data_IF_488800767589
#
_entry.id   IF_488800767589
#
_cell.length_a   1.000
_cell.length_b   1.000
_cell.length_c   1.000
_cell.angle_alpha   90.00
_cell.angle_beta   90.00
_cell.angle_gamma   90.00
#
_symmetry.space_group_name_H-M   'P 1'
#
loop_
_entity.id
_entity.type
_entity.pdbx_description
1 polymer ?
#
# COMPACT_ATOMS: atom_id res chain seq x y z
N UNK A 1 -18.68 22.75 -2.15
CA UNK A 1 -17.79 23.00 -1.12
C UNK A 1 -16.44 22.81 -0.91
N UNK A 2 -16.04 23.88 -0.01
CA UNK A 2 -14.98 24.36 0.04
C UNK A 2 -13.51 23.11 0.08
N UNK A 3 -12.46 23.81 -0.63
CA UNK A 3 -11.10 22.38 -0.12
C UNK A 3 -11.16 22.65 0.95
N UNK A 4 -10.98 23.38 1.88
CA UNK A 4 -11.02 22.41 3.58
C UNK A 4 -12.15 21.96 4.10
N UNK A 5 -12.89 21.96 3.67
CA UNK A 5 -14.41 21.18 3.69
C UNK A 5 -13.82 19.56 3.75
N UNK A 6 -13.38 19.28 1.90
CA UNK A 6 -12.91 18.05 1.20
C UNK A 6 -11.99 17.86 1.94
N UNK A 7 -11.18 18.11 2.54
CA UNK A 7 -9.67 17.78 2.99
C UNK A 7 -9.71 17.13 4.37
N UNK A 8 -10.76 18.29 5.14
CA UNK A 8 -11.21 17.14 6.01
C UNK A 8 -11.92 16.07 6.23
N UNK A 9 -12.90 16.22 5.55
CA UNK A 9 -13.69 15.14 5.59
C UNK A 9 -13.14 13.83 5.15
N UNK A 10 -11.89 13.84 4.16
CA UNK A 10 -10.90 12.86 3.70
C UNK A 10 -10.07 12.57 4.83
N UNK A 11 -9.20 13.11 5.68
CA UNK A 11 -8.79 13.16 6.90
C UNK A 11 -9.67 12.13 7.81
N UNK A 12 -10.66 12.44 8.22
CA UNK A 12 -11.85 11.82 9.03
C UNK A 12 -11.87 10.20 8.86
N UNK A 13 -12.12 10.13 7.17
CA UNK A 13 -12.69 8.96 6.65
C UNK A 13 -11.51 7.98 6.81
N UNK A 14 -9.82 8.90 5.89
CA UNK A 14 -9.11 7.74 6.84
C UNK A 14 -8.71 7.44 8.05
N UNK A 15 -8.92 8.41 9.01
CA UNK A 15 -8.38 7.81 10.46
C UNK A 15 -9.56 6.89 10.80
N UNK A 16 -10.71 6.68 10.11
CA UNK A 16 -11.94 5.83 10.28
C UNK A 16 -11.76 4.13 10.32
N UNK A 17 -10.75 4.33 8.79
CA UNK A 17 -10.40 2.88 8.05
C UNK A 17 -9.41 2.60 9.21
N UNK A 18 -8.57 3.61 9.17
CA UNK A 18 -7.60 3.14 10.30
C UNK A 18 -7.28 2.64 11.52
N UNK A 19 -8.65 3.46 12.30
CA UNK A 19 -9.22 2.88 13.56
C UNK A 19 -10.25 1.43 13.35
N UNK A 20 -10.52 1.40 12.30
CA UNK A 20 -11.24 -0.21 12.02
C UNK A 20 -10.00 -0.95 11.69
N UNK A 21 -9.06 -0.78 11.08
CA UNK A 21 -7.58 -1.67 10.82
C UNK A 21 -7.92 -2.10 12.41
N UNK A 22 -7.18 -1.05 13.21
CA UNK A 22 -6.66 -1.48 14.45
C UNK A 22 -7.76 -1.99 15.09
N UNK A 23 -8.66 -1.45 15.74
CA UNK A 23 -9.41 -2.11 16.20
C UNK A 23 -9.78 -3.65 15.75
N UNK A 24 -9.76 -4.01 14.75
CA UNK A 24 -10.53 -5.40 13.90
C UNK A 24 -8.81 -6.40 14.53
N UNK A 25 -8.14 -5.40 14.04
CA UNK A 25 -6.35 -6.18 14.37
C UNK A 25 -6.14 -6.44 16.15
N UNK A 26 -6.63 -5.73 16.97
CA UNK A 26 -6.61 -6.31 18.05
C UNK A 26 -7.43 -7.46 18.26
N UNK A 27 -8.87 -7.25 18.02
CA UNK A 27 -9.54 -8.52 17.96
C UNK A 27 -9.17 -10.04 17.67
N UNK A 28 -8.13 -9.97 16.41
CA UNK A 28 -7.45 -10.88 15.70
C UNK A 28 -6.37 -11.34 16.35
N UNK A 29 -5.54 -10.65 17.14
CA UNK A 29 -4.59 -10.81 17.85
C UNK A 29 -4.69 -11.65 18.79
N UNK A 30 -5.60 -11.11 19.62
CA UNK A 30 -6.28 -11.57 20.75
C UNK A 30 -6.73 -12.89 20.78
N UNK A 31 -7.76 -13.21 19.25
CA UNK A 31 -8.16 -14.67 19.10
C UNK A 31 -6.85 -15.54 18.68
N UNK A 32 -6.22 -15.15 17.85
CA UNK A 32 -4.67 -15.82 17.57
C UNK A 32 -4.18 -16.16 18.79
N UNK A 33 -3.73 -15.30 19.35
CA UNK A 33 -2.90 -16.01 20.58
C UNK A 33 -3.52 -17.04 21.75
N UNK A 34 -4.92 -16.17 21.96
CA UNK A 34 -5.79 -17.59 22.85
C UNK A 34 -5.53 -19.34 22.01
N UNK A 35 -6.01 -19.24 21.09
CA UNK A 35 -5.91 -20.36 19.78
C UNK A 35 -4.49 -21.14 20.23
N UNK A 36 -3.54 -20.40 19.86
CA UNK A 36 -2.34 -20.51 19.47
C UNK A 36 -1.70 -21.48 21.12
N UNK A 37 -2.49 -20.64 22.01
CA UNK A 37 -1.72 -21.69 23.45
C UNK A 37 -2.82 -22.57 23.71
N UNK A 38 -3.76 -22.90 23.10
CA UNK A 38 -5.02 -24.11 23.33
C UNK A 38 -4.09 -25.01 22.29
N UNK A 39 -4.27 -24.53 21.05
CA UNK A 39 -3.78 -25.83 19.97
C UNK A 39 -2.63 -25.97 19.76
N UNK A 40 -1.45 -25.31 21.49
CA UNK A 40 0.53 -25.54 20.57
C UNK A 40 0.70 -25.28 19.16
N UNK A 41 -0.08 -24.27 18.09
CA UNK A 41 0.71 -24.33 17.05
C UNK A 41 1.45 -22.80 17.09
N UNK A 42 2.61 -23.54 16.52
CA UNK A 42 3.63 -22.10 15.92
C UNK A 42 3.00 -21.54 15.39
N UNK A 43 2.75 -22.58 13.79
CA UNK A 43 2.17 -21.13 13.05
C UNK A 43 1.13 -20.24 13.22
N UNK A 44 0.29 -20.86 14.31
CA UNK A 44 -0.77 -19.61 14.87
C UNK A 44 -0.41 -18.66 15.67
N UNK A 45 0.94 -18.67 16.15
CA UNK A 45 1.71 -18.12 17.19
C UNK A 45 2.42 -17.43 16.58
N UNK A 46 3.02 -17.40 15.16
CA UNK A 46 4.12 -16.83 14.36
C UNK A 46 2.86 -15.72 13.87
N UNK A 47 1.95 -16.33 13.09
CA UNK A 47 1.02 -15.12 12.97
C UNK A 47 0.36 -14.28 13.94
N UNK A 48 0.01 -14.56 15.15
CA UNK A 48 -0.07 -13.58 16.08
C UNK A 48 0.81 -12.57 16.55
N UNK A 49 2.24 -12.76 16.53
CA UNK A 49 2.92 -11.67 16.60
C UNK A 49 3.60 -11.09 15.87
N UNK A 50 3.04 -11.35 14.44
CA UNK A 50 3.10 -10.70 13.17
C UNK A 50 1.99 -9.32 13.12
N UNK A 51 0.83 -10.19 13.49
CA UNK A 51 -0.07 -9.11 13.86
C UNK A 51 -0.13 -7.88 14.56
N UNK A 52 0.04 -8.21 16.00
CA UNK A 52 0.62 -7.71 17.07
C UNK A 52 1.76 -6.63 16.03
N UNK A 53 2.38 -7.09 15.83
CA UNK A 53 3.75 -6.01 15.51
C UNK A 53 3.34 -5.10 14.38
N UNK A 54 2.43 -5.27 13.60
CA UNK A 54 1.93 -4.83 12.58
C UNK A 54 0.86 -3.24 13.45
N UNK A 55 0.24 -3.95 14.47
CA UNK A 55 -0.52 -2.65 15.65
C UNK A 55 0.25 -1.58 15.59
N UNK A 56 1.25 -1.87 16.28
CA UNK A 56 2.57 -0.94 16.39
C UNK A 56 2.83 0.26 15.62
N UNK A 57 2.48 -0.20 14.08
CA UNK A 57 2.23 0.51 13.25
C UNK A 57 1.17 1.41 12.72
N UNK A 58 0.40 0.76 12.73
CA UNK A 58 -1.79 1.32 12.99
C UNK A 58 -1.55 2.55 13.91
N UNK A 59 -0.98 2.10 15.32
CA UNK A 59 -0.91 3.40 16.04
C UNK A 59 -0.45 4.29 15.44
N UNK A 60 1.42 3.82 15.36
CA UNK A 60 2.18 5.42 14.39
C UNK A 60 1.46 6.28 13.38
N UNK A 61 0.69 5.67 12.67
CA UNK A 61 -0.20 6.27 11.68
C UNK A 61 -1.58 7.17 12.16
N UNK A 62 -2.13 6.74 13.05
CA UNK A 62 -2.91 7.10 13.36
C UNK A 62 -2.62 8.14 14.03
N UNK A 63 -1.57 8.37 14.47
CA UNK A 63 -0.78 9.66 15.39
C UNK A 63 -0.20 10.22 14.67
N UNK A 64 0.45 9.92 13.11
CA UNK A 64 0.49 10.76 11.90
C UNK A 64 -0.57 11.08 10.84
N UNK A 65 -1.90 10.89 11.33
CA UNK A 65 -2.67 11.62 9.75
C UNK A 65 -3.42 12.57 9.81
N UNK A 66 -3.53 13.10 11.34
CA UNK A 66 -3.29 15.04 11.43
C UNK A 66 -1.78 15.35 10.15
N UNK A 67 -0.86 14.89 10.38
CA UNK A 67 0.20 15.48 10.11
C UNK A 67 0.59 16.14 8.85
N UNK A 68 -0.20 14.63 7.87
CA UNK A 68 -0.22 14.21 6.64
C UNK A 68 -0.89 15.51 6.17
N UNK A 69 -2.22 15.71 6.52
CA UNK A 69 -3.48 16.75 6.19
C UNK A 69 -2.92 18.18 6.25
N UNK A 70 -2.18 18.70 7.10
CA UNK A 70 -1.08 20.00 7.32
C UNK A 70 -1.05 20.88 5.74
N UNK A 71 -1.29 21.72 5.33
CA UNK A 71 -1.08 22.29 4.36
C UNK A 71 0.88 23.14 4.50
N UNK A 72 0.90 22.83 2.94
CA UNK A 72 2.10 23.66 2.55
C UNK A 72 2.32 24.58 3.10
N UNK A 73 3.49 25.11 3.70
CA UNK A 73 3.92 26.47 4.05
C UNK A 73 5.54 26.56 3.92
N UNK A 74 6.11 27.51 4.08
CA UNK A 74 7.12 28.40 3.79
C UNK A 74 8.04 27.54 4.48
N UNK A 75 7.75 26.97 5.44
CA UNK A 75 8.57 26.18 6.17
C UNK A 75 8.68 24.55 5.87
N UNK A 76 7.85 24.12 5.15
CA UNK A 76 7.80 22.96 4.58
C UNK A 76 6.85 22.69 3.76
N UNK A 77 7.66 23.13 2.65
CA UNK A 77 7.21 23.77 1.15
C UNK A 77 6.73 22.62 0.11
N UNK A 78 7.50 21.56 0.72
CA UNK A 78 6.57 20.31 0.47
C UNK A 78 5.30 19.18 1.16
N UNK A 79 5.13 20.19 2.07
CA UNK A 79 4.31 19.32 3.38
C UNK A 79 4.57 18.40 4.04
N UNK A 80 4.23 17.74 4.37
CA UNK A 80 4.74 16.14 5.22
C UNK A 80 4.39 15.39 4.27
N UNK A 81 4.52 15.43 3.54
CA UNK A 81 4.41 14.15 2.40
C UNK A 81 5.25 12.84 2.75
N UNK A 82 6.80 13.72 2.40
CA UNK A 82 7.53 12.65 2.43
C UNK A 82 8.30 11.44 4.01
N UNK A 83 7.14 12.87 4.84
CA UNK A 83 6.75 11.17 6.45
C UNK A 83 6.29 10.81 5.96
N UNK A 84 5.04 10.64 5.22
CA UNK A 84 4.26 9.19 5.00
C UNK A 84 5.07 8.19 4.06
N UNK A 85 5.97 8.85 2.95
CA UNK A 85 6.30 7.65 2.15
C UNK A 85 7.14 7.01 3.06
N UNK A 86 8.18 7.89 3.91
CA UNK A 86 9.05 7.38 5.18
C UNK A 86 8.28 5.83 5.77
N UNK A 87 7.29 5.94 5.86
CA UNK A 87 6.51 5.54 7.40
C UNK A 87 6.19 4.44 6.01
N UNK A 88 5.53 4.37 5.04
CA UNK A 88 5.45 3.64 4.15
C UNK A 88 6.67 2.36 3.81
N UNK A 89 7.06 2.99 3.64
CA UNK A 89 8.70 2.23 3.43
C UNK A 89 8.95 1.73 4.47
N UNK A 90 9.15 2.18 5.86
CA UNK A 90 9.59 1.49 7.41
C UNK A 90 8.70 0.03 7.12
N UNK A 91 6.96 0.52 7.10
CA UNK A 91 6.17 -0.69 7.30
C UNK A 91 6.52 -1.91 6.24
N UNK A 92 6.96 -1.58 4.85
CA UNK A 92 7.17 -2.50 4.13
C UNK A 92 8.28 -3.20 4.04
N UNK A 93 9.60 -2.46 4.90
CA UNK A 93 10.87 -3.19 4.92
C UNK A 93 10.38 -4.28 5.86
N UNK A 94 9.83 -3.79 6.95
CA UNK A 94 9.03 -4.80 8.62
C UNK A 94 8.51 -5.72 8.25
N UNK A 95 7.81 -6.13 6.67
CA UNK A 95 6.63 -6.92 5.90
C UNK A 95 7.56 -7.55 5.48
N UNK A 96 8.31 -7.39 4.45
CA UNK A 96 9.72 -8.04 3.83
C UNK A 96 10.40 -8.82 4.98
N UNK A 97 10.49 -8.38 6.11
CA UNK A 97 11.50 -8.99 6.57
C UNK A 97 11.00 -10.06 7.32
N UNK A 98 9.84 -10.21 7.98
CA UNK A 98 8.81 -11.18 8.61
C UNK A 98 8.31 -12.15 7.38
N UNK A 99 8.14 -11.60 6.65
CA UNK A 99 7.52 -12.79 5.13
C UNK A 99 8.90 -13.38 4.74
N UNK A 100 10.16 -12.74 5.31
CA UNK A 100 11.59 -13.47 4.70
C UNK A 100 11.87 -14.50 6.01
N UNK A 101 11.59 -13.98 7.26
CA UNK A 101 11.35 -15.14 8.71
C UNK A 101 10.34 -15.92 8.38
N UNK A 102 9.46 -16.04 8.33
CA UNK A 102 8.31 -16.77 8.18
C UNK A 102 8.28 -17.71 6.90
N UNK A 103 8.94 -17.45 5.97
CA UNK A 103 9.78 -18.56 4.54
C UNK A 103 10.88 -19.08 5.19
N UNK A 104 11.53 -18.90 5.90
CA UNK A 104 12.50 -19.51 6.72
C UNK A 104 12.35 -21.07 7.83
N UNK A 105 11.13 -20.33 8.57
CA UNK A 105 10.46 -21.71 9.75
C UNK A 105 9.86 -22.48 8.63
N UNK A 106 9.10 -22.01 7.67
CA UNK A 106 8.24 -22.79 7.06
C UNK A 106 8.86 -23.84 6.45
N UNK A 107 10.49 -23.50 5.20
CA UNK A 107 11.57 -24.15 4.18
C UNK A 107 12.18 -24.98 5.61
N UNK A 108 12.33 -24.59 7.40
CA UNK A 108 12.75 -25.26 8.63
C UNK A 108 12.13 -26.68 8.65
N UNK A 109 10.89 -26.61 8.83
CA UNK A 109 10.16 -27.16 8.93
C UNK A 109 9.34 -28.41 8.19
N UNK A 110 9.80 -28.26 6.38
CA UNK A 110 9.49 -28.63 5.70
C UNK A 110 10.46 -29.87 5.53
N UNK A 111 11.95 -29.52 5.89
CA UNK A 111 13.31 -29.90 5.81
C UNK A 111 13.05 -30.84 7.04
N UNK A 112 12.40 -30.85 8.56
CA UNK A 112 12.50 -31.43 9.36
C UNK A 112 11.14 -32.27 9.56
N UNK A 113 10.52 -32.76 8.50
CA UNK A 113 9.60 -33.72 8.42
C UNK A 113 7.90 -33.28 8.50
N UNK A 114 7.71 -32.28 8.13
CA UNK A 114 6.44 -31.21 8.69
C UNK A 114 5.76 -31.33 9.99
N UNK A 115 4.67 -30.99 10.67
CA UNK A 115 4.21 -30.49 11.69
C UNK A 115 3.38 -31.55 12.06
N UNK A 116 3.17 -32.29 13.26
CA UNK A 116 2.05 -33.18 13.96
C UNK A 116 1.12 -31.95 14.53
N UNK A 117 0.11 -31.46 13.78
CA UNK A 117 -0.99 -31.10 14.56
C UNK A 117 -2.03 -31.14 14.48
N UNK A 118 -2.94 -31.05 15.11
CA UNK A 118 -4.38 -31.21 14.59
C UNK A 118 -5.07 -30.47 13.73
N UNK A 119 -4.91 -30.92 12.17
CA UNK A 119 -4.89 -30.32 10.77
C UNK A 119 -6.50 -29.92 10.74
N UNK A 120 -7.19 -30.73 11.42
CA UNK A 120 -9.33 -30.41 10.72
C UNK A 120 -9.46 -29.24 11.99
N UNK A 121 -9.01 -28.81 13.01
CA UNK A 121 -9.23 -27.76 14.22
C UNK A 121 -8.45 -26.32 13.74
N UNK A 122 -7.29 -27.02 12.88
CA UNK A 122 -6.35 -25.63 12.52
C UNK A 122 -7.11 -24.89 11.19
N UNK A 123 -7.43 -26.25 10.45
CA UNK A 123 -8.28 -25.66 9.16
C UNK A 123 -9.20 -25.16 9.01
N UNK A 124 -9.93 -25.24 10.13
CA UNK A 124 -11.37 -24.16 10.29
C UNK A 124 -11.30 -23.44 11.45
N UNK A 125 -10.46 -23.07 12.18
CA UNK A 125 -10.16 -21.56 12.69
C UNK A 125 -9.32 -20.42 11.61
N UNK A 126 -8.43 -20.87 10.38
CA UNK A 126 -8.06 -20.49 10.15
C UNK A 126 -8.80 -19.91 8.88
N UNK A 127 -9.95 -20.86 8.63
CA UNK A 127 -11.38 -20.59 7.91
C UNK A 127 -11.71 -19.48 8.15
N UNK A 128 -12.33 -19.43 9.39
CA UNK A 128 -13.16 -18.42 9.83
C UNK A 128 -12.41 -17.16 9.97
N UNK A 129 -10.94 -16.94 10.48
CA UNK A 129 -10.17 -16.00 10.17
C UNK A 129 -10.02 -15.53 9.14
N UNK A 130 -9.86 -16.31 7.53
CA UNK A 130 -9.83 -15.50 6.62
C UNK A 130 -11.21 -14.99 6.13
N UNK A 131 -12.13 -15.89 6.10
CA UNK A 131 -13.59 -14.92 5.98
C UNK A 131 -14.11 -13.70 6.72
N UNK A 132 -13.50 -13.71 8.47
CA UNK A 132 -13.47 -12.60 9.00
C UNK A 132 -12.81 -11.41 8.45
N UNK A 133 -11.16 -11.75 8.00
CA UNK A 133 -10.03 -10.70 7.12
C UNK A 133 -11.17 -10.46 6.05
N UNK A 134 -11.37 -11.27 5.20
CA UNK A 134 -12.15 -10.93 3.81
C UNK A 134 -13.48 -9.84 4.10
N UNK A 135 -13.98 -10.02 5.25
CA UNK A 135 -15.07 -9.03 5.26
C UNK A 135 -14.72 -7.85 5.47
N UNK A 136 -13.90 -8.08 6.37
CA UNK A 136 -12.84 -5.94 7.35
C UNK A 136 -12.52 -5.54 5.65
N UNK A 137 -11.60 -6.54 5.25
CA UNK A 137 -10.95 -6.12 3.65
C UNK A 137 -11.89 -5.47 2.51
N UNK A 138 -12.87 -6.13 2.57
CA UNK A 138 -14.36 -5.75 2.06
C UNK A 138 -15.04 -4.32 2.47
N UNK A 139 -14.63 -4.02 3.29
CA UNK A 139 -15.44 -2.54 4.42
C UNK A 139 -14.34 -1.75 4.04
N UNK A 140 -13.30 -2.39 3.96
CA UNK A 140 -12.21 -0.93 3.73
C UNK A 140 -11.71 -0.61 2.96
N UNK A 141 -12.25 -1.52 1.63
CA UNK A 141 -11.95 -1.28 0.31
C UNK A 141 -13.15 -0.34 -0.21
N UNK A 142 -14.61 -0.65 0.72
CA UNK A 142 -15.73 0.40 0.12
C UNK A 142 -15.68 1.82 0.47
N UNK A 143 -15.23 2.05 1.78
CA UNK A 143 -14.91 2.77 2.56
C UNK A 143 -13.64 3.71 1.78
N UNK A 144 -12.90 2.97 1.30
CA UNK A 144 -11.62 3.83 0.77
C UNK A 144 -11.60 4.04 -0.89
N UNK A 145 -12.77 4.18 -1.49
CA UNK A 145 -13.32 4.36 -2.66
C UNK A 145 -13.68 5.70 -3.30
N UNK A 146 -13.35 7.07 -1.95
CA UNK A 146 -13.88 7.88 -1.74
C UNK A 146 -12.74 9.23 -1.29
N UNK A 147 -11.37 8.33 -1.28
CA UNK A 147 -10.20 8.81 -0.55
C UNK A 147 -8.79 8.10 -1.41
N UNK A 148 -8.13 8.81 -2.11
CA UNK A 148 -6.37 8.56 -2.55
C UNK A 148 -5.59 8.62 -1.21
N UNK A 149 -5.20 7.70 0.13
CA UNK A 149 -4.07 7.63 0.37
C UNK A 149 -3.69 6.59 0.39
N UNK A 150 -2.61 6.66 0.52
CA UNK A 150 -1.30 5.71 0.26
C UNK A 150 -1.07 4.69 1.54
N UNK A 151 -1.43 5.28 2.58
CA UNK A 151 -1.58 5.36 4.11
C UNK A 151 -2.34 3.83 4.09
N UNK A 152 -3.70 4.32 3.87
CA UNK A 152 -5.49 3.13 3.44
C UNK A 152 -5.19 2.00 2.50
N UNK A 153 -4.17 2.62 1.30
CA UNK A 153 -3.53 1.36 0.30
C UNK A 153 -2.29 0.36 0.90
N UNK A 154 -1.76 0.94 1.51
CA UNK A 154 -0.61 -0.01 2.27
C UNK A 154 -1.59 -1.59 3.53
N UNK A 155 -2.25 -0.13 4.03
CA UNK A 155 -3.16 -1.28 4.97
C UNK A 155 -4.05 -2.56 4.20
N UNK A 156 -4.94 -1.83 3.37
CA UNK A 156 -5.79 -3.10 2.19
C UNK A 156 -5.03 -3.92 1.94
N UNK A 157 -3.53 -3.59 1.58
CA UNK A 157 -2.71 -4.86 0.74
C UNK A 157 -2.56 -5.68 2.11
N UNK A 158 -2.25 -5.45 3.61
CA UNK A 158 -2.17 -6.39 4.48
C UNK A 158 -2.84 -7.00 4.74
N UNK A 159 -4.53 -6.81 4.39
CA UNK A 159 -5.43 -7.40 5.03
C UNK A 159 -5.57 -8.27 3.56
N UNK A 160 -5.12 -7.61 2.33
CA UNK A 160 -5.27 -8.76 1.42
C UNK A 160 -4.19 -10.11 1.94
N UNK A 161 -3.00 -9.27 1.88
CA UNK A 161 -1.83 -11.00 2.59
C UNK A 161 -2.43 -11.86 3.64
N UNK A 162 -3.71 -10.77 4.47
CA UNK A 162 -3.91 -12.13 5.87
C UNK A 162 -4.95 -12.95 5.37
N UNK A 163 -5.84 -12.02 4.36
CA UNK A 163 -6.77 -13.16 3.66
C UNK A 163 -5.97 -14.07 2.79
N UNK A 164 -5.39 -13.96 1.72
CA UNK A 164 -4.70 -14.86 0.84
C UNK A 164 -3.81 -16.33 1.98
N UNK A 165 -3.62 -15.60 3.17
CA UNK A 165 -2.59 -16.62 3.89
C UNK A 165 -3.22 -17.29 5.03
N UNK A 166 -3.92 -16.63 5.31
CA UNK A 166 -5.36 -17.74 6.21
C UNK A 166 -6.16 -18.84 5.41
N UNK A 167 -6.71 -18.26 4.27
CA UNK A 167 -7.66 -19.03 3.36
C UNK A 167 -6.70 -20.04 2.74
N UNK A 168 -5.56 -19.72 2.41
CA UNK A 168 -4.21 -20.59 2.14
C UNK A 168 -3.84 -21.65 3.00
N UNK A 169 -4.01 -21.68 4.01
CA UNK A 169 -3.53 -22.11 5.01
C UNK A 169 -4.72 -22.88 5.29
N UNK A 170 -6.24 -22.40 5.60
CA UNK A 170 -7.13 -23.74 5.66
C UNK A 170 -7.23 -24.58 4.51
N UNK A 171 -7.10 -24.31 3.09
CA UNK A 171 -7.27 -25.26 2.40
C UNK A 171 -6.29 -26.10 1.97
N UNK A 172 -4.77 -25.88 2.73
CA UNK A 172 -3.57 -26.99 3.13
C UNK A 172 -3.92 -27.64 3.59
N UNK A 173 -4.88 -27.12 5.05
CA UNK A 173 -4.97 -28.12 6.18
C UNK A 173 -6.20 -29.61 5.76
N UNK A 174 -7.56 -28.75 5.25
CA UNK A 174 -7.99 -29.61 4.84
C UNK A 174 -7.64 -30.33 4.26
N UNK A 175 -6.99 -29.99 2.53
CA UNK A 175 -6.45 -31.00 1.95
C UNK A 175 -5.22 -32.33 2.55
N UNK A 176 -4.76 -31.12 3.36
CA UNK A 176 -3.44 -32.84 4.20
C UNK A 176 -4.71 -34.06 5.22
N UNK A 177 -5.75 -33.22 5.73
CA UNK A 177 -6.94 -33.76 6.24
C UNK A 177 -7.56 -35.25 5.66
N UNK A 178 -7.94 -34.48 4.46
CA UNK A 178 -8.18 -35.98 3.13
C UNK A 178 -7.48 -37.03 2.61
N UNK A 179 -6.08 -36.80 2.86
CA UNK A 179 -5.02 -37.26 2.40
C UNK A 179 -4.54 -38.23 3.20
N UNK A 180 -4.59 -37.46 4.43
CA UNK A 180 -4.00 -38.69 5.70
C UNK A 180 -4.64 -40.56 5.46
N UNK A 181 -5.31 -40.56 4.57
CA UNK A 181 -5.96 -41.90 4.67
C UNK A 181 -5.76 -42.38 3.11
N UNK A 182 -4.94 -41.89 2.36
CA UNK A 182 -4.75 -42.13 1.08
C UNK A 182 -3.03 -42.91 0.70
N UNK A 183 -3.17 -42.88 -0.17
CA UNK A 183 -1.70 -43.81 -0.95
C UNK A 183 -0.43 -41.96 -0.75
N UNK A 184 -1.23 -40.87 -0.65
CA UNK A 184 -0.58 -39.46 -0.52
C UNK A 184 -0.45 -38.75 0.80
N UNK A 185 -0.68 -40.15 1.56
CA UNK A 185 -0.43 -39.78 3.19
C UNK A 185 0.71 -38.95 3.53
N UNK A 186 1.61 -39.43 2.71
CA UNK A 186 3.06 -39.28 2.95
C UNK A 186 3.66 -37.73 2.86
N UNK A 187 2.54 -36.77 1.85
CA UNK A 187 2.78 -35.66 2.18
C UNK A 187 2.30 -34.98 2.72
N UNK A 188 0.99 -36.01 3.44
CA UNK A 188 0.20 -34.61 4.36
C UNK A 188 1.41 -34.21 5.69
N UNK A 189 2.08 -34.14 6.27
CA UNK A 189 2.86 -33.08 6.83
C UNK A 189 3.23 -32.10 6.33
N UNK A 190 3.78 -31.99 4.56
CA UNK A 190 3.92 -30.95 4.45
C UNK A 190 3.00 -29.92 3.50
N UNK A 191 1.90 -30.10 3.39
CA UNK A 191 0.82 -29.40 2.31
C UNK A 191 0.85 -27.88 3.48
N UNK A 192 0.85 -27.67 4.34
CA UNK A 192 0.82 -26.43 4.78
C UNK A 192 1.80 -25.72 4.21
N UNK A 193 3.15 -26.23 4.24
CA UNK A 193 4.28 -25.59 4.34
C UNK A 193 4.32 -25.52 2.29
N UNK A 194 4.15 -26.51 1.83
CA UNK A 194 3.79 -26.06 -0.33
C UNK A 194 2.88 -24.62 0.40
N UNK A 195 2.07 -25.19 0.23
CA UNK A 195 0.63 -23.93 0.42
C UNK A 195 1.23 -22.48 0.47
N UNK A 196 1.87 -22.22 2.15
CA UNK A 196 2.33 -20.87 2.79
C UNK A 196 3.86 -20.75 1.56
N UNK A 197 4.46 -21.42 0.63
CA UNK A 197 5.54 -21.30 -0.10
C UNK A 197 4.53 -20.60 -0.70
N UNK A 198 3.67 -21.19 -1.93
CA UNK A 198 3.03 -20.79 -2.80
C UNK A 198 1.93 -19.83 -2.66
N UNK A 199 1.50 -19.07 -1.72
CA UNK A 199 1.04 -18.07 -0.95
C UNK A 199 2.00 -16.76 -1.04
N UNK A 200 3.49 -16.92 -1.00
CA UNK A 200 4.06 -16.51 -0.65
C UNK A 200 5.05 -15.83 -1.69
N UNK A 201 4.70 -17.01 -2.73
CA UNK A 201 5.71 -16.48 -3.92
C UNK A 201 4.29 -15.57 -4.57
N UNK A 202 3.09 -15.46 -4.80
CA UNK A 202 2.17 -14.44 -5.33
C UNK A 202 2.34 -13.02 -4.68
N UNK A 203 1.94 -13.47 -3.66
CA UNK A 203 2.17 -12.10 -2.53
C UNK A 203 3.37 -11.21 -2.51
N UNK A 204 4.33 -11.33 -2.41
CA UNK A 204 5.73 -10.86 -2.29
C UNK A 204 5.88 -9.97 -3.36
N UNK A 205 5.25 -10.03 -4.78
CA UNK A 205 6.17 -8.89 -5.88
C UNK A 205 5.48 -7.84 -5.00
N UNK A 206 3.86 -8.03 -4.88
CA UNK A 206 3.38 -6.73 -4.88
C UNK A 206 3.92 -6.14 -3.00
N UNK A 207 4.17 -6.44 -2.39
CA UNK A 207 4.71 -5.94 -1.28
C UNK A 207 6.03 -5.81 -1.99
N UNK A 208 7.21 -6.32 -2.38
CA UNK A 208 8.39 -5.74 -3.19
C UNK A 208 8.16 -4.69 -4.15
N UNK A 209 6.94 -4.50 -4.93
CA UNK A 209 6.39 -3.10 -5.79
C UNK A 209 6.39 -1.86 -4.85
N UNK A 210 4.97 -1.89 -3.69
CA UNK A 210 5.10 -1.08 -2.61
C UNK A 210 6.36 -0.17 -2.14
N UNK A 211 7.42 -1.13 -1.82
CA UNK A 211 8.75 -1.03 -1.14
C UNK A 211 9.46 0.16 -2.02
N UNK A 212 9.77 -0.20 -3.19
CA UNK A 212 10.31 0.35 -4.33
C UNK A 212 9.72 1.59 -4.71
N UNK A 213 8.24 1.66 -4.48
CA UNK A 213 7.75 2.45 -4.93
C UNK A 213 7.56 3.78 -3.80
N UNK A 214 7.60 3.49 -2.35
CA UNK A 214 7.81 4.67 -1.34
C UNK A 214 9.18 4.52 -1.66
N UNK A 215 10.24 3.41 -2.11
CA UNK A 215 11.87 4.32 -2.05
C UNK A 215 11.80 5.10 -2.95
N UNK A 216 11.32 5.12 -4.43
CA UNK A 216 11.12 5.78 -5.30
C UNK A 216 10.73 7.61 -4.94
N UNK A 217 9.67 7.35 -3.98
CA UNK A 217 8.96 8.63 -3.69
C UNK A 217 9.93 9.26 -2.98
N UNK A 218 10.42 8.66 -1.85
CA UNK A 218 10.95 9.23 -0.68
C UNK A 218 12.71 9.66 -1.59
N UNK A 219 13.01 9.15 -2.26
CA UNK A 219 14.29 10.08 -3.12
C UNK A 219 13.78 10.65 -4.09
N UNK A 220 12.55 11.17 -4.45
CA UNK A 220 11.86 11.89 -5.44
C UNK A 220 12.51 11.57 -7.01
N UNK A 221 12.51 10.10 -7.04
CA UNK A 221 12.16 9.33 -8.35
C UNK A 221 10.72 10.26 -9.57
N UNK A 222 10.59 9.99 -10.35
CA UNK A 222 9.76 10.04 -11.67
C UNK A 222 8.92 9.01 -11.58
N UNK A 223 7.36 9.52 -11.28
CA UNK A 223 6.82 8.00 -11.51
C UNK A 223 7.09 7.04 -12.62
N UNK A 224 5.86 5.87 -12.61
CA UNK A 224 6.19 5.04 -13.66
C UNK A 224 5.82 6.02 -14.88
N UNK A 225 7.22 5.49 -15.80
CA UNK A 225 6.81 5.95 -17.30
C UNK A 225 5.93 6.11 -17.80
N UNK A 226 4.98 5.43 -17.85
CA UNK A 226 3.07 5.63 -18.00
C UNK A 226 2.37 7.01 -17.88
N UNK A 227 2.85 7.15 -16.57
CA UNK A 227 2.28 7.84 -15.93
C UNK A 227 2.85 9.96 -16.63
N UNK A 228 4.10 10.04 -16.98
CA UNK A 228 5.23 10.35 -17.18
C UNK A 228 4.99 10.82 -18.80
N UNK A 229 4.65 9.34 -19.34
CA UNK A 229 4.55 9.98 -20.78
C UNK A 229 2.54 10.66 -20.75
N UNK A 230 2.02 9.97 -19.91
CA UNK A 230 0.64 10.54 -19.90
C UNK A 230 0.38 12.08 -19.74
N UNK A 231 1.06 12.55 -19.16
CA UNK A 231 1.48 13.73 -18.17
C UNK A 231 2.05 14.66 -19.80
N UNK A 232 3.20 14.27 -20.36
CA UNK A 232 3.58 15.01 -21.44
C UNK A 232 2.92 14.72 -22.73
N UNK A 233 2.13 13.67 -22.94
CA UNK A 233 0.83 13.98 -23.79
C UNK A 233 -0.29 15.21 -24.39
N UNK A 234 -0.98 14.87 -22.69
CA UNK A 234 -1.52 15.64 -21.72
C UNK A 234 -0.84 17.70 -22.52
N UNK A 235 0.03 17.89 -21.61
CA UNK A 235 0.93 19.12 -21.37
C UNK A 235 1.21 19.51 -22.72
N UNK A 236 1.99 18.34 -23.42
CA UNK A 236 2.69 18.78 -24.90
C UNK A 236 0.87 19.62 -25.97
N UNK A 237 -0.05 18.74 -26.34
CA UNK A 237 -1.38 19.55 -26.39
C UNK A 237 -1.58 21.30 -26.30
N UNK A 238 -1.69 20.61 -24.94
CA UNK A 238 -1.85 22.67 -24.42
C UNK A 238 -0.81 23.94 -24.52
N UNK A 239 -0.12 23.18 -24.53
CA UNK A 239 1.62 24.59 -24.36
C UNK A 239 1.64 24.55 -25.67
N UNK A 240 1.74 23.78 -27.02
CA UNK A 240 1.05 24.38 -27.88
C UNK A 240 0.48 24.87 -28.76
N UNK A 241 -0.74 25.21 -28.23
CA UNK A 241 -1.92 26.39 -28.55
C UNK A 241 -1.40 27.99 -27.72
N UNK A 242 -0.08 28.00 -26.77
CA UNK A 242 0.01 28.96 -26.54
C UNK A 242 1.79 29.12 -27.33
N UNK A 243 2.40 28.64 -28.07
CA UNK A 243 3.36 28.93 -28.98
C UNK A 243 4.45 27.83 -27.57
N UNK A 244 4.34 27.32 -26.58
CA UNK A 244 5.98 27.46 -25.79
C UNK A 244 5.87 25.87 -26.06
N UNK A 245 7.25 25.57 -25.89
CA UNK A 245 7.96 24.39 -26.36
C UNK A 245 8.45 23.70 -25.11
N UNK A 246 7.91 22.67 -24.69
CA UNK A 246 8.30 22.23 -23.28
C UNK A 246 10.16 21.64 -23.82
N UNK A 247 10.64 21.96 -22.86
CA UNK A 247 12.21 21.32 -22.86
C UNK A 247 12.42 20.44 -21.83
N UNK A 248 12.06 20.42 -20.02
CA UNK A 248 12.38 19.45 -19.35
C UNK A 248 11.05 19.43 -18.57
N UNK A 249 10.99 17.68 -17.80
CA UNK A 249 9.76 17.69 -17.32
C UNK A 249 10.02 17.24 -15.67
N UNK A 250 10.08 17.58 -14.36
CA UNK A 250 10.66 17.50 -13.58
C UNK A 250 8.90 16.86 -13.35
N UNK A 251 8.95 15.64 -12.87
CA UNK A 251 7.90 15.20 -12.50
C UNK A 251 8.17 14.00 -11.34
N UNK A 252 7.41 14.34 -9.82
CA UNK A 252 8.12 13.81 -8.88
C UNK A 252 6.32 13.45 -8.09
N UNK A 253 6.87 12.24 -7.08
CA UNK A 253 5.84 11.98 -5.68
C UNK A 253 6.34 12.16 -5.15
N UNK A 254 5.55 12.68 -4.04
CA UNK A 254 5.67 12.20 -2.81
C UNK A 254 4.48 12.22 -1.56
N UNK A 255 4.18 10.62 -1.24
CA UNK A 255 3.24 10.28 -0.62
C UNK A 255 2.01 10.54 -1.63
N UNK A 256 0.77 11.37 -1.08
CA UNK A 256 -0.50 11.28 -2.00
C UNK A 256 -0.17 12.19 -2.75
N UNK A 257 0.75 13.13 -3.04
CA UNK A 257 1.23 14.52 -3.49
C UNK A 257 2.00 14.19 -4.64
N UNK A 258 1.36 14.49 -5.95
CA UNK A 258 2.25 14.58 -7.81
C UNK A 258 3.01 16.03 -7.70
N UNK A 259 3.87 16.57 -8.08
CA UNK A 259 4.52 17.59 -8.38
C UNK A 259 5.21 17.66 -9.91
N UNK A 260 4.50 18.68 -10.73
CA UNK A 260 4.79 18.20 -12.04
C UNK A 260 5.02 20.16 -12.62
N UNK A 261 6.63 19.89 -12.70
CA UNK A 261 7.09 21.04 -13.11
C UNK A 261 7.41 20.86 -14.18
N UNK A 262 6.91 21.89 -15.44
CA UNK A 262 7.36 21.93 -17.22
C UNK A 262 7.99 22.85 -17.10
N UNK A 263 9.59 22.62 -18.35
CA UNK A 263 10.16 23.72 -18.18
C UNK A 263 9.83 24.15 -19.91
N UNK A 264 10.05 25.12 -19.86
CA UNK A 264 9.21 25.57 -21.22
C UNK A 264 10.03 26.90 -22.03
N UNK A 265 10.19 26.68 -23.14
CA UNK A 265 10.96 28.26 -23.99
C UNK A 265 10.03 28.77 -24.99
N UNK A 266 10.57 29.91 -25.56
CA UNK A 266 9.78 30.38 -26.07
C UNK A 266 10.98 31.20 -27.41
N UNK A 267 10.25 30.96 -28.66
CA UNK A 267 11.27 31.94 -29.78
C UNK A 267 11.28 33.25 -29.56
N UNK A 268 10.30 33.70 -28.74
CA UNK A 268 9.71 35.26 -28.97
C UNK A 268 10.62 36.22 -27.95
N UNK A 269 10.95 37.45 -28.14
CA UNK A 269 11.88 38.17 -26.76
C UNK A 269 11.13 38.58 -25.89
N UNK A 270 9.96 39.08 -25.83
CA UNK A 270 8.60 39.20 -24.92
C UNK A 270 7.69 37.97 -24.97
N UNK A 271 7.01 37.59 -23.77
CA UNK A 271 6.40 37.01 -23.15
C UNK A 271 5.04 38.02 -22.25
N UNK A 272 3.78 37.30 -22.46
CA UNK A 272 2.55 38.15 -21.86
C UNK A 272 2.76 36.87 -21.01
N UNK A 273 3.03 37.69 -19.34
CA UNK A 273 2.71 37.07 -18.39
C UNK A 273 1.10 36.21 -18.17
N UNK A 274 -0.13 36.86 -19.02
CA UNK A 274 -1.84 36.78 -18.80
C UNK A 274 -1.48 35.36 -19.35
N UNK A 275 -0.28 35.09 -20.97
CA UNK A 275 -0.65 33.59 -21.41
C UNK A 275 0.19 32.86 -20.46
N UNK A 276 1.30 33.00 -19.50
CA UNK A 276 1.85 31.89 -18.99
C UNK A 276 0.92 31.66 -17.96
N UNK A 277 0.20 32.92 -16.90
CA UNK A 277 -1.23 32.36 -15.99
C UNK A 277 -2.21 31.56 -16.33
N UNK A 278 -2.37 31.92 -18.02
CA UNK A 278 -3.75 30.96 -18.78
C UNK A 278 -3.53 29.51 -19.00
N UNK A 279 -1.93 29.25 -19.52
CA UNK A 279 -1.67 27.93 -19.43
C UNK A 279 -1.54 27.00 -18.62
N UNK A 280 -0.99 27.52 -17.47
CA UNK A 280 -0.99 27.29 -16.04
C UNK A 280 -2.12 26.63 -15.56
N UNK A 281 -3.24 27.45 -15.44
CA UNK A 281 -4.33 27.23 -15.20
C UNK A 281 -4.99 26.19 -16.19
N UNK A 282 -5.14 26.40 -17.35
CA UNK A 282 -5.29 25.21 -18.44
C UNK A 282 -4.74 23.38 -18.06
N UNK A 283 -3.48 23.92 -17.64
CA UNK A 283 -2.63 22.41 -17.63
C UNK A 283 -3.34 21.89 -15.96
N UNK A 284 -3.46 22.91 -14.69
CA UNK A 284 -3.76 22.43 -13.84
C UNK A 284 -5.03 21.61 -13.72
N UNK A 285 -5.89 22.49 -14.19
CA UNK A 285 -7.47 21.85 -14.49
C UNK A 285 -7.25 20.43 -15.61
N UNK A 286 -6.49 20.28 -16.49
CA UNK A 286 -6.67 19.45 -17.22
C UNK A 286 -5.87 17.92 -16.55
N UNK A 287 -5.11 18.24 -16.11
CA UNK A 287 -3.79 17.38 -15.00
C UNK A 287 -4.77 16.88 -13.70
N UNK A 288 -5.34 18.05 -13.33
CA UNK A 288 -5.74 17.55 -12.19
C UNK A 288 -7.43 16.82 -12.44
N UNK A 289 -8.07 16.59 -13.66
CA UNK A 289 -8.69 15.99 -14.09
C UNK A 289 -8.92 14.23 -13.94
N UNK A 290 -7.42 14.05 -14.75
CA UNK A 290 -7.26 12.44 -14.92
C UNK A 290 -6.42 12.39 -13.24
N UNK A 291 -5.29 13.34 -12.87
CA UNK A 291 -4.22 12.73 -11.15
C UNK A 291 -4.67 13.96 -10.17
N UNK A 292 -6.13 13.78 -9.66
CA UNK A 292 -7.09 14.57 -8.69
C UNK A 292 -5.83 15.31 -7.53
N UNK A 293 -4.54 14.20 -7.34
CA UNK A 293 -3.19 14.77 -6.11
C UNK A 293 -2.23 15.44 -7.23
N UNK A 294 -2.65 15.52 -8.34
CA UNK A 294 -1.01 16.71 -9.03
C UNK A 294 -1.19 18.28 -8.51
N UNK A 295 -0.35 18.52 -8.78
CA UNK A 295 -0.33 20.20 -8.68
C UNK A 295 1.31 20.65 -9.90
N UNK A 296 0.63 21.50 -10.84
CA UNK A 296 1.12 21.92 -11.68
C UNK A 296 1.77 23.40 -12.01
N UNK A 297 2.65 22.95 -12.77
CA UNK A 297 3.25 24.68 -12.59
C UNK A 297 4.09 24.58 -13.85
N UNK A 298 4.48 25.69 -14.36
CA UNK A 298 5.08 25.62 -15.25
C UNK A 298 5.90 26.98 -15.51
N UNK A 299 7.29 26.90 -16.10
CA UNK A 299 8.79 27.67 -15.55
C UNK A 299 9.25 27.86 -17.20
N UNK A 300 9.70 29.23 -16.96
CA UNK A 300 10.00 29.41 -18.22
C UNK A 300 11.62 29.15 -17.99
N UNK A 301 12.23 28.31 -18.48
CA UNK A 301 13.69 28.14 -19.23
C UNK A 301 14.37 29.38 -20.04
N UNK A 302 15.64 29.54 -18.64
CA UNK A 302 16.23 31.16 -19.41
C UNK A 302 17.88 30.87 -20.19
N UNK A 303 18.23 29.11 -20.23
CA UNK A 303 19.20 28.72 -19.80
C UNK A 303 19.50 28.11 -21.75
#
# INVERSE_FOLDING_TARGET
MSSRSRERSEELLEKRILLLSFLSGVGFVIVELIYAIYSHSQSTLMDALYDASELVFIILLLFLTPLFHRPISEKHPYGFFQVESFFILIKNIMMTSVTVSVLTSVIEKLLSGGNAIDKGQVSLFQLMLGLASLIILLIMKWMSRKISSPTVKAEILGWKLDVAYSLGMSLAFFIAVQLQNTSLGFFSPYFDQIIAIVVMIFMVPETIKMLVSAFRELFLFSPEQKTVDRIKEISGKILENYSFTPVFYDISRTGRKMWVSIYFQVEMDSICVKYIQEANKSLNEKISQEFPDASCEIILDTH
#
